data_IF_887814766157
#
_entry.id   IF_887814766157
#
_cell.length_a   1.000
_cell.length_b   1.000
_cell.length_c   1.000
_cell.angle_alpha   90.00
_cell.angle_beta   90.00
_cell.angle_gamma   90.00
#
_symmetry.space_group_name_H-M   'P 1'
#
loop_
_entity.id
_entity.type
_entity.pdbx_description
1 polymer ?
#
# COMPACT_ATOMS: atom_id res chain seq x y z
N UNK A 1 -10.24 -12.84 8.55
CA UNK A 1 -8.66 -12.99 8.50
C UNK A 1 -9.06 -12.74 7.03
N UNK A 2 -8.62 -11.07 6.93
CA UNK A 2 -8.93 -10.54 5.13
C UNK A 2 -7.51 -10.72 4.73
N UNK A 3 -7.92 -11.79 3.55
CA UNK A 3 -6.93 -12.08 2.39
C UNK A 3 -6.61 -10.84 1.68
N UNK A 4 -5.54 -10.40 2.00
CA UNK A 4 -5.15 -8.93 0.80
C UNK A 4 -5.39 -9.44 -0.72
N UNK A 5 -5.24 -8.84 -1.71
CA UNK A 5 -4.80 -8.93 -2.88
C UNK A 5 -3.49 -9.19 -3.03
N UNK A 6 -3.00 -10.25 -2.90
CA UNK A 6 -1.21 -10.81 -3.43
C UNK A 6 -1.02 -10.71 -4.47
N UNK A 7 -0.24 -10.50 -5.13
CA UNK A 7 0.23 -10.24 -6.27
C UNK A 7 0.15 -12.11 -6.82
N UNK A 8 -0.80 -12.35 -7.18
CA UNK A 8 -1.35 -13.72 -8.07
C UNK A 8 0.03 -13.85 -8.60
N UNK A 9 0.62 -15.54 -8.83
CA UNK A 9 1.84 -15.80 -9.95
C UNK A 9 1.41 -15.06 -11.24
N UNK A 10 0.20 -14.38 -11.63
CA UNK A 10 0.25 -13.73 -12.59
C UNK A 10 0.53 -12.49 -12.85
N UNK A 11 0.62 -11.83 -12.09
CA UNK A 11 0.99 -10.36 -11.73
C UNK A 11 2.49 -10.40 -11.77
N UNK A 12 3.16 -11.39 -11.52
CA UNK A 12 4.59 -11.13 -11.67
C UNK A 12 5.03 -12.12 -12.92
N UNK A 13 4.40 -11.82 -13.72
CA UNK A 13 4.28 -12.31 -15.15
C UNK A 13 5.04 -10.94 -15.99
N UNK A 14 5.90 -11.06 -17.29
CA UNK A 14 6.43 -10.46 -17.72
C UNK A 14 5.01 -10.86 -19.11
N UNK A 15 5.19 -9.26 -19.84
CA UNK A 15 4.12 -9.12 -20.68
C UNK A 15 4.18 -10.24 -21.75
N UNK A 16 4.95 -11.16 -21.95
CA UNK A 16 5.25 -12.05 -22.82
C UNK A 16 4.69 -13.23 -22.17
N UNK A 17 4.13 -13.76 -21.25
CA UNK A 17 3.60 -14.78 -20.09
C UNK A 17 4.81 -15.21 -19.41
N UNK A 18 5.77 -14.84 -19.63
CA UNK A 18 7.22 -15.49 -18.94
C UNK A 18 7.31 -14.84 -17.13
N UNK A 19 7.60 -16.09 -16.11
CA UNK A 19 7.58 -15.69 -14.84
C UNK A 19 9.25 -15.08 -14.83
N UNK A 20 9.38 -13.53 -14.53
CA UNK A 20 11.14 -13.14 -15.08
C UNK A 20 11.75 -13.92 -13.73
N UNK A 21 13.33 -14.23 -14.45
CA UNK A 21 14.13 -14.44 -13.40
C UNK A 21 14.61 -12.95 -12.68
N UNK A 22 15.35 -13.61 -11.59
CA UNK A 22 16.12 -12.91 -10.96
C UNK A 22 16.34 -11.33 -11.25
N UNK A 23 16.94 -10.93 -12.37
CA UNK A 23 17.70 -9.70 -13.00
C UNK A 23 16.04 -9.20 -13.97
N UNK A 24 15.43 -9.35 -14.02
CA UNK A 24 13.60 -9.41 -14.82
C UNK A 24 13.14 -8.68 -13.05
N UNK A 25 12.79 -9.56 -12.14
CA UNK A 25 12.43 -8.96 -10.95
C UNK A 25 13.07 -7.59 -10.53
N UNK A 26 14.18 -7.64 -10.49
CA UNK A 26 14.80 -6.32 -10.47
C UNK A 26 14.97 -5.26 -11.26
N UNK A 27 14.65 -5.44 -12.37
CA UNK A 27 14.17 -4.36 -13.05
C UNK A 27 12.76 -4.43 -12.89
N UNK A 28 11.92 -4.74 -13.08
CA UNK A 28 10.46 -4.86 -12.71
C UNK A 28 10.80 -3.91 -11.23
N UNK A 29 10.70 -4.33 -10.13
CA UNK A 29 10.96 -3.31 -8.86
C UNK A 29 11.67 -1.57 -8.97
N UNK A 30 12.82 -1.63 -10.09
CA UNK A 30 13.45 -0.67 -10.14
C UNK A 30 11.69 0.73 -10.88
N UNK A 31 11.72 -0.06 -11.95
CA UNK A 31 10.63 0.56 -12.44
C UNK A 31 9.28 0.88 -11.58
N UNK A 32 9.09 -0.11 -10.41
CA UNK A 32 8.18 0.83 -9.06
C UNK A 32 8.73 1.59 -8.30
N UNK A 33 9.82 1.38 -8.57
CA UNK A 33 10.94 2.40 -7.71
C UNK A 33 10.92 3.66 -7.30
N UNK A 34 10.98 4.19 -9.13
CA UNK A 34 11.02 4.80 -9.84
C UNK A 34 9.93 5.70 -9.97
N UNK A 35 8.29 5.32 -10.12
CA UNK A 35 7.06 5.94 -10.23
C UNK A 35 7.32 7.44 -8.88
N UNK A 36 7.36 6.57 -7.62
CA UNK A 36 6.70 7.76 -6.54
C UNK A 36 7.68 9.48 -7.02
N UNK A 37 9.35 8.65 -7.33
CA UNK A 37 10.20 9.88 -7.99
C UNK A 37 9.39 10.87 -8.51
N UNK A 38 8.83 10.37 -9.65
CA UNK A 38 8.40 10.72 -10.91
C UNK A 38 6.97 11.72 -10.54
N UNK A 39 6.26 11.13 -9.38
CA UNK A 39 4.80 11.57 -9.06
C UNK A 39 5.31 12.91 -7.63
N UNK A 40 6.22 12.67 -7.08
CA UNK A 40 6.24 14.14 -6.58
C UNK A 40 6.73 15.41 -7.20
N UNK A 41 6.38 15.26 -8.43
CA UNK A 41 6.69 16.59 -9.54
C UNK A 41 6.03 16.19 -11.01
N UNK A 42 5.46 15.22 -10.56
CA UNK A 42 4.23 15.55 -11.90
C UNK A 42 3.44 14.88 -11.53
N UNK A 43 2.15 15.51 -12.08
CA UNK A 43 0.76 14.86 -11.58
C UNK A 43 0.41 13.12 -11.86
N UNK A 44 -0.38 12.72 -11.35
CA UNK A 44 -0.77 11.34 -11.79
C UNK A 44 -1.46 11.52 -13.34
N UNK A 45 -1.89 12.61 -13.57
CA UNK A 45 -3.18 12.35 -15.22
C UNK A 45 -1.97 12.68 -16.43
N UNK A 46 -0.69 13.35 -15.55
CA UNK A 46 0.60 13.45 -16.84
C UNK A 46 1.60 12.23 -16.38
N UNK A 47 1.16 11.67 -16.06
CA UNK A 47 2.82 10.31 -15.58
C UNK A 47 2.23 9.62 -16.71
N UNK A 48 3.51 9.35 -17.27
CA UNK A 48 3.69 8.48 -18.43
C UNK A 48 4.62 7.44 -18.61
N UNK A 49 5.40 6.48 -19.34
CA UNK A 49 6.35 5.80 -19.51
C UNK A 49 7.65 5.96 -19.50
N UNK A 50 7.65 7.48 -20.36
CA UNK A 50 8.70 7.61 -20.56
C UNK A 50 9.61 8.20 -19.35
N UNK A 51 8.80 9.03 -18.64
CA UNK A 51 9.43 9.51 -17.56
C UNK A 51 9.72 8.52 -16.30
N UNK A 52 8.86 7.42 -16.26
CA UNK A 52 9.00 6.48 -15.39
C UNK A 52 10.32 5.66 -15.43
N UNK A 53 10.51 5.55 -17.21
CA UNK A 53 11.70 4.69 -17.45
C UNK A 53 13.08 5.64 -17.20
N UNK A 54 12.95 6.47 -17.51
CA UNK A 54 13.96 7.22 -17.50
C UNK A 54 14.87 7.45 -16.00
N UNK A 55 13.70 7.84 -15.30
CA UNK A 55 13.80 8.37 -13.71
C UNK A 55 14.88 6.20 -13.11
N UNK A 56 14.39 5.32 -13.98
CA UNK A 56 14.09 3.96 -13.50
C UNK A 56 15.79 3.88 -14.28
N UNK A 57 16.43 4.23 -15.02
CA UNK A 57 17.67 4.44 -15.97
C UNK A 57 17.44 3.44 -16.87
N UNK A 58 16.28 2.82 -17.64
CA UNK A 58 15.78 2.24 -18.25
C UNK A 58 15.38 2.88 -19.96
N UNK A 59 14.73 1.39 -21.08
CA UNK A 59 13.53 2.25 -22.15
C UNK A 59 12.14 1.95 -21.72
N UNK A 60 11.46 3.18 -22.63
CA UNK A 60 10.20 2.80 -22.63
C UNK A 60 9.89 0.99 -23.02
N UNK A 61 10.71 0.41 -23.59
CA UNK A 61 10.66 -0.80 -24.28
C UNK A 61 10.96 -1.90 -23.26
N UNK A 62 11.53 -1.79 -22.44
CA UNK A 62 11.68 -2.44 -21.09
C UNK A 62 10.67 -2.33 -20.23
N UNK A 63 10.02 -0.94 -20.04
CA UNK A 63 8.92 -1.28 -19.41
C UNK A 63 7.67 -1.90 -19.50
N UNK A 64 7.41 -1.36 -21.16
CA UNK A 64 6.45 -2.35 -21.91
C UNK A 64 6.53 -3.96 -21.36
N UNK A 65 7.56 -4.28 -21.28
CA UNK A 65 8.47 -6.07 -21.07
C UNK A 65 7.81 -6.27 -19.37
N UNK A 66 7.14 -5.45 -18.83
CA UNK A 66 6.57 -5.72 -17.11
C UNK A 66 5.23 -5.40 -17.22
N UNK A 67 4.97 -4.05 -17.41
CA UNK A 67 3.45 -3.56 -17.37
C UNK A 67 3.01 -3.12 -18.71
N UNK A 68 1.78 -3.45 -19.18
CA UNK A 68 1.18 -2.72 -20.23
C UNK A 68 1.27 -1.45 -20.00
N UNK A 69 0.78 -0.64 -18.93
CA UNK A 69 0.56 0.54 -19.19
C UNK A 69 1.27 1.05 -17.63
N UNK A 70 0.98 2.75 -17.50
CA UNK A 70 1.03 3.49 -16.37
C UNK A 70 0.61 2.75 -15.13
N UNK A 71 -1.25 2.53 -15.34
CA UNK A 71 -2.30 2.10 -14.36
C UNK A 71 -1.72 0.74 -13.82
N UNK A 72 -1.31 -0.35 -14.49
CA UNK A 72 -0.97 -1.58 -14.38
C UNK A 72 0.32 -0.79 -12.96
N UNK A 73 0.80 -0.38 -13.69
CA UNK A 73 2.43 -0.19 -12.60
C UNK A 73 1.95 0.12 -11.78
N UNK A 74 1.51 1.24 -11.70
CA UNK A 74 0.80 2.15 -10.13
C UNK A 74 -0.21 1.09 -8.93
N UNK A 75 -1.03 0.30 -10.08
CA UNK A 75 -1.71 -1.07 -9.18
C UNK A 75 -0.77 -1.76 -8.57
N UNK A 76 0.33 -2.30 -8.88
CA UNK A 76 1.29 -3.11 -8.68
C UNK A 76 1.99 -2.51 -7.32
N UNK A 77 2.54 -1.11 -7.70
CA UNK A 77 2.64 -0.63 -6.80
C UNK A 77 2.27 -0.35 -5.24
N UNK A 78 0.70 0.10 -5.55
CA UNK A 78 -0.03 0.24 -4.27
C UNK A 78 -0.44 -0.99 -3.94
N UNK A 79 -0.62 -1.98 -4.35
CA UNK A 79 -1.12 -3.07 -3.98
C UNK A 79 0.78 -4.18 -2.85
N UNK A 80 1.79 -3.79 -3.29
CA UNK A 80 3.05 -4.24 -2.76
C UNK A 80 2.86 -3.03 -1.13
N UNK A 81 2.52 -2.28 -1.79
CA UNK A 81 2.67 -1.30 -0.27
C UNK A 81 1.61 -0.88 0.96
N UNK A 82 0.72 -1.62 -0.01
CA UNK A 82 -0.64 -2.22 1.07
C UNK A 82 -0.57 -3.49 1.63
N UNK A 83 0.46 -3.81 1.56
CA UNK A 83 0.72 -6.05 1.98
C UNK A 83 1.80 -5.32 2.61
N UNK A 84 2.84 -4.47 2.70
CA UNK A 84 3.80 -4.43 3.46
C UNK A 84 3.14 -3.58 4.34
N UNK A 85 2.31 -2.59 4.49
CA UNK A 85 1.89 -1.44 5.45
C UNK A 85 0.82 -2.13 6.38
N UNK A 86 0.15 -3.50 5.54
CA UNK A 86 -0.51 -4.19 6.52
C UNK A 86 0.06 -4.98 7.46
N UNK A 87 1.18 -6.00 7.17
CA UNK A 87 1.73 -6.21 8.33
C UNK A 87 2.22 -5.13 9.35
N UNK A 88 2.97 -4.20 9.07
CA UNK A 88 4.21 -3.65 9.78
C UNK A 88 2.72 -2.93 11.06
N UNK A 89 1.93 -2.60 10.36
CA UNK A 89 0.62 -1.41 11.04
C UNK A 89 0.37 -2.77 12.15
N UNK A 90 0.22 -4.12 11.68
CA UNK A 90 -0.53 -4.76 12.90
C UNK A 90 0.29 -5.39 13.81
N UNK A 91 1.81 -5.17 13.50
CA UNK A 91 3.03 -4.69 14.63
C UNK A 91 3.22 -3.78 15.25
N UNK A 92 3.11 -2.49 14.32
CA UNK A 92 3.26 -1.25 15.31
C UNK A 92 2.29 -1.23 16.45
N UNK A 93 1.16 -1.90 16.31
CA UNK A 93 -0.11 -2.13 17.15
C UNK A 93 -0.04 -2.83 18.57
N UNK A 94 0.12 -4.27 17.97
CA UNK A 94 0.19 -5.18 18.67
C UNK A 94 1.34 -5.40 19.73
N UNK A 95 2.77 -5.26 19.09
CA UNK A 95 4.03 -4.85 20.14
C UNK A 95 3.81 -4.12 20.79
N UNK A 96 2.90 -3.26 21.83
CA UNK A 96 2.51 -1.89 22.59
C UNK A 96 2.28 -2.55 24.09
N UNK A 97 2.67 -1.97 24.96
CA UNK A 97 1.88 -2.02 26.40
C UNK A 97 1.11 -1.17 26.24
N UNK A 98 -0.34 -1.65 26.49
CA UNK A 98 -1.34 -1.05 26.39
C UNK A 98 -1.86 -0.94 27.56
N UNK A 99 -1.11 -1.59 28.73
CA UNK A 99 -1.75 -1.76 29.37
C UNK A 99 -0.98 -1.00 31.11
N UNK A 100 0.03 -1.08 30.42
CA UNK A 100 1.11 0.22 31.58
C UNK A 100 1.14 1.51 31.13
N UNK A 101 1.18 1.36 29.66
CA UNK A 101 1.60 2.91 28.90
C UNK A 101 0.49 3.13 27.87
N UNK A 102 -0.57 2.86 28.04
CA UNK A 102 -1.05 3.38 26.82
C UNK A 102 -1.11 4.85 26.19
N UNK A 103 -0.40 5.77 26.62
CA UNK A 103 -1.12 6.72 26.41
C UNK A 103 0.77 7.14 24.90
N UNK A 104 1.62 6.55 26.10
CA UNK A 104 3.29 6.12 24.99
C UNK A 104 2.60 4.95 23.80
N UNK A 105 1.79 4.34 23.97
CA UNK A 105 1.56 3.24 22.51
C UNK A 105 0.85 3.82 21.62
N UNK A 106 -0.27 4.46 22.15
CA UNK A 106 -0.98 5.40 21.22
C UNK A 106 -0.43 6.24 20.37
N UNK A 107 0.54 7.24 21.00
CA UNK A 107 1.42 8.38 20.52
C UNK A 107 2.50 7.72 19.42
N UNK A 108 3.19 6.55 19.67
CA UNK A 108 4.26 5.89 19.01
C UNK A 108 3.20 4.76 17.68
N UNK A 109 1.97 4.44 18.01
CA UNK A 109 1.21 4.71 16.54
C UNK A 109 1.00 5.42 15.69
N UNK A 110 0.42 6.38 16.42
CA UNK A 110 0.25 7.67 15.24
C UNK A 110 1.42 8.47 14.62
N UNK A 111 2.66 7.99 15.63
CA UNK A 111 3.31 8.65 15.02
C UNK A 111 4.17 7.85 13.71
N UNK A 112 3.77 6.34 13.95
CA UNK A 112 4.33 5.44 13.08
C UNK A 112 3.68 5.57 11.39
N UNK A 113 1.98 5.76 11.42
CA UNK A 113 1.37 6.45 10.77
C UNK A 113 1.39 7.35 10.12
N UNK A 114 1.43 8.36 10.66
CA UNK A 114 1.96 9.79 9.97
C UNK A 114 3.56 9.69 9.48
N UNK A 115 4.64 8.88 9.74
CA UNK A 115 5.61 8.40 8.97
C UNK A 115 5.42 7.87 7.88
N UNK A 116 5.00 6.49 8.08
CA UNK A 116 3.76 6.33 6.46
C UNK A 116 3.47 7.08 5.75
N UNK A 117 2.68 7.57 5.98
CA UNK A 117 1.26 8.62 5.52
C UNK A 117 2.63 9.22 4.37
N UNK A 118 3.48 10.13 5.45
CA UNK A 118 4.59 11.44 4.70
C UNK A 118 5.41 10.53 4.06
N UNK A 119 6.07 9.49 3.82
CA UNK A 119 6.87 8.58 3.24
C UNK A 119 6.19 8.44 2.18
N UNK A 120 4.80 7.91 2.13
CA UNK A 120 4.70 7.07 1.12
C UNK A 120 3.22 8.02 0.11
N UNK A 121 3.22 9.28 0.14
CA UNK A 121 2.42 10.30 -0.19
C UNK A 121 2.34 10.62 -1.57
N UNK A 122 2.81 10.06 -2.61
CA UNK A 122 2.46 10.71 -4.21
C UNK A 122 1.96 9.05 -4.29
N UNK A 123 1.75 8.08 -4.00
CA UNK A 123 1.10 7.13 -4.18
C UNK A 123 -0.40 6.73 -3.66
N UNK A 124 0.09 7.06 -2.30
CA UNK A 124 -1.58 7.05 -1.36
C UNK A 124 -2.16 8.19 -2.24
N UNK A 125 -2.12 9.42 -2.68
CA UNK A 125 -2.47 10.41 -3.85
C UNK A 125 -3.48 9.87 -4.78
N UNK A 126 -2.47 8.97 -5.33
CA UNK A 126 -3.55 8.30 -6.65
C UNK A 126 -3.84 7.15 -6.01
N UNK A 127 -3.94 6.04 -5.04
CA UNK A 127 -4.99 4.92 -4.47
C UNK A 127 -6.05 6.09 -4.36
N UNK A 128 -5.93 7.63 -3.50
CA UNK A 128 -7.26 8.28 -2.50
C UNK A 128 -7.94 8.55 -4.48
N UNK A 129 -7.00 9.40 -5.33
CA UNK A 129 -7.87 9.69 -6.14
C UNK A 129 -8.83 8.58 -7.34
N UNK A 130 -8.08 7.38 -7.79
CA UNK A 130 -8.60 6.76 -8.39
C UNK A 130 -9.56 6.41 -7.92
N UNK A 131 -9.44 5.73 -6.45
CA UNK A 131 -10.80 5.28 -5.35
C UNK A 131 -11.50 6.00 -5.77
N UNK A 132 -11.80 7.18 -5.73
CA UNK A 132 -12.94 8.27 -6.12
C UNK A 132 -13.32 8.41 -7.24
N UNK A 133 -12.52 8.36 -8.28
CA UNK A 133 -12.93 7.92 -9.54
C UNK A 133 -13.71 6.94 -9.88
N UNK A 134 -13.49 6.25 -8.96
CA UNK A 134 -14.64 4.70 -8.90
C UNK A 134 -14.15 3.25 -9.39
N UNK A 135 -12.52 3.51 -9.50
CA UNK A 135 -11.87 2.39 -9.73
C UNK A 135 -11.68 1.06 -8.67
N UNK A 136 -12.64 0.12 -9.13
CA UNK A 136 -12.88 -0.75 -8.23
C UNK A 136 -11.17 -1.58 -7.75
N UNK A 137 -10.73 -1.74 -8.58
CA UNK A 137 -9.61 -2.32 -8.13
C UNK A 137 -8.38 -1.21 -6.87
N UNK A 138 -8.13 0.14 -7.25
CA UNK A 138 -7.56 0.61 -6.68
C UNK A 138 -8.33 0.70 -5.25
N UNK A 139 -9.51 1.03 -5.27
CA UNK A 139 -10.63 0.74 -4.22
C UNK A 139 -10.40 -0.55 -3.39
N UNK A 140 -10.30 -1.42 -3.73
CA UNK A 140 -10.12 -2.66 -3.12
C UNK A 140 -8.59 -2.87 -2.37
N UNK A 141 -7.41 -2.37 -3.14
CA UNK A 141 -5.89 -1.84 -2.19
C UNK A 141 -6.17 -1.42 -1.21
N UNK A 142 -7.04 0.08 -1.53
CA UNK A 142 -7.37 1.11 -0.37
C UNK A 142 -8.11 0.61 1.14
N UNK A 143 -8.80 0.19 0.70
CA UNK A 143 -9.58 -0.61 1.57
C UNK A 143 -8.58 -1.74 2.51
N UNK A 144 -7.82 -3.02 1.65
CA UNK A 144 -7.02 -3.77 2.45
C UNK A 144 -5.78 -2.88 3.09
N UNK A 145 -5.34 -1.98 2.68
CA UNK A 145 -4.34 -0.65 3.22
C UNK A 145 -4.89 -0.53 4.70
N UNK A 146 -6.44 0.06 4.40
CA UNK A 146 -6.65 0.46 5.91
C UNK A 146 -7.32 -0.87 6.99
N UNK A 147 -7.37 -1.96 6.55
CA UNK A 147 -8.22 -3.17 6.93
C UNK A 147 -7.11 -3.76 8.05
N UNK A 148 -5.58 -3.64 8.00
CA UNK A 148 -4.81 -4.08 9.17
C UNK A 148 -4.81 -3.09 10.13
N UNK A 149 -5.14 -2.07 10.53
CA UNK A 149 -5.65 -1.04 11.57
C UNK A 149 -6.70 -1.79 12.57
N UNK A 150 -7.64 -2.39 11.46
CA UNK A 150 -8.94 -2.66 11.52
C UNK A 150 -8.87 -3.76 12.45
N UNK A 151 -8.21 -5.28 11.91
CA UNK A 151 -7.83 -5.84 12.55
C UNK A 151 -6.92 -5.88 13.88
N UNK A 152 -5.75 -5.47 13.78
CA UNK A 152 -4.95 -5.23 15.00
C UNK A 152 -6.02 -4.55 16.45
N UNK A 153 -6.66 -3.49 15.77
CA UNK A 153 -7.34 -3.00 17.32
C UNK A 153 -8.46 -4.09 17.48
N UNK A 154 -9.24 -4.72 16.58
CA UNK A 154 -10.18 -6.03 17.28
C UNK A 154 -9.22 -6.79 17.55
N UNK A 155 -8.59 -7.25 17.58
CA UNK A 155 -7.07 -8.63 17.93
C UNK A 155 -7.11 -7.82 19.75
N UNK A 156 -6.73 -6.49 19.92
CA UNK A 156 -6.67 -5.78 20.62
C UNK A 156 -7.36 -5.60 22.09
N UNK A 157 -8.72 -5.29 21.47
CA UNK A 157 -9.88 -5.43 21.43
C UNK A 157 -10.68 -6.20 22.55
N UNK A 158 -10.42 -7.57 21.53
CA UNK A 158 -10.81 -9.36 22.26
C UNK A 158 -9.98 -9.42 23.46
N UNK A 159 -8.29 -9.42 23.28
CA UNK A 159 -7.75 -10.15 23.75
C UNK A 159 -8.03 -8.94 25.57
N UNK A 160 -8.48 -7.86 25.56
CA UNK A 160 -8.36 -7.23 26.66
C UNK A 160 -10.14 -7.01 27.20
N UNK A 161 -10.62 -8.09 26.28
CA UNK A 161 -11.92 -7.66 26.76
C UNK A 161 -12.51 -6.42 26.43
N UNK A 162 -12.40 -5.48 26.27
CA UNK A 162 -12.93 -4.60 26.26
C UNK A 162 -14.60 -4.17 26.00
N UNK A 163 -15.41 -3.65 26.93
CA UNK A 163 -16.66 -3.27 26.53
C UNK A 163 -17.19 -3.18 25.37
N UNK A 164 -18.35 -3.35 24.82
CA UNK A 164 -18.95 -2.91 23.47
C UNK A 164 -18.69 -3.73 22.45
N UNK A 165 -18.64 -3.45 21.01
CA UNK A 165 -18.88 -4.28 19.82
C UNK A 165 -16.99 -3.89 19.07
N UNK A 166 -16.40 -4.52 19.41
CA UNK A 166 -14.83 -4.22 19.09
C UNK A 166 -14.56 -3.90 17.41
N UNK A 167 -15.79 -4.36 16.65
CA UNK A 167 -15.91 -3.80 15.06
C UNK A 167 -16.04 -2.34 15.23
N UNK A 168 -17.16 -2.13 15.74
CA UNK A 168 -17.71 -0.41 15.81
C UNK A 168 -16.76 0.20 16.12
N UNK A 169 -16.19 -0.14 17.60
CA UNK A 169 -15.30 1.04 17.90
C UNK A 169 -13.78 0.94 17.07
N UNK A 170 -13.53 0.11 16.23
CA UNK A 170 -11.82 0.11 15.62
C UNK A 170 -12.67 0.55 14.24
N UNK A 171 -13.93 0.57 13.60
CA UNK A 171 -14.38 1.15 12.23
C UNK A 171 -14.22 2.75 12.49
N UNK A 172 -14.90 3.42 13.92
CA UNK A 172 -15.14 4.45 14.29
C UNK A 172 -13.75 5.22 14.42
N UNK A 173 -12.37 4.31 14.60
CA UNK A 173 -11.23 4.76 14.92
C UNK A 173 -10.35 4.95 13.23
N UNK A 174 -11.02 3.95 12.41
CA UNK A 174 -10.24 4.03 11.38
C UNK A 174 -10.54 4.79 10.35
N UNK A 175 -12.17 5.14 10.61
CA UNK A 175 -12.85 6.18 9.98
C UNK A 175 -12.23 7.66 9.82
N UNK A 176 -11.80 8.01 11.31
CA UNK A 176 -11.50 9.21 11.32
C UNK A 176 -9.91 9.36 11.15
N UNK A 177 -8.94 8.04 10.68
CA UNK A 177 -8.21 8.37 9.97
C UNK A 177 -7.94 7.85 8.54
N UNK A 178 -9.06 7.74 7.82
CA UNK A 178 -9.26 7.67 6.44
C UNK A 178 -9.36 8.88 5.87
#
# INVERSE_FOLDING_TARGET
VSTGPSESEGDLRASDGRIPGMRGLATRQKLLDASPTVLDTVAYRDLNVVDIARQAFTSPATFYQYFPDVESAMLALAGNLSEAWHADLRKLITNRDWDTDPDSAAHVVAEGMLEFWTRHKPVLRVLDLTSMEGDLRFREIRTFLLAGATDALMDLAAEREIPGDPMASAGVVVGMLA
#
